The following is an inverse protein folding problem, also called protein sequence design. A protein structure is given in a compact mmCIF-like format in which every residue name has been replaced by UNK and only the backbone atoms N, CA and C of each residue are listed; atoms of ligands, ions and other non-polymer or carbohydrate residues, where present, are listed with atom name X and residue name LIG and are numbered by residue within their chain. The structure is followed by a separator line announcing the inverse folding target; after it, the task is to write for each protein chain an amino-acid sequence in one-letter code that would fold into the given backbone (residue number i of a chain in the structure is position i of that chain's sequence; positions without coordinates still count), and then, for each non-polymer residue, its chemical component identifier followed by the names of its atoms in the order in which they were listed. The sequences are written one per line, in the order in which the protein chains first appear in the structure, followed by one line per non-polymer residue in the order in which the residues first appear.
data_IF_706780892170
#
_entry.id   IF_706780892170
#
_cell.length_a   1.000
_cell.length_b   1.000
_cell.length_c   1.000
_cell.angle_alpha   90.00
_cell.angle_beta   90.00
_cell.angle_gamma   90.00
#
_symmetry.space_group_name_H-M   'P 1'
#
loop_
_entity.id
_entity.type
_entity.pdbx_description
1 polymer ?
#
# COMPACT_ATOMS: atom_id res chain seq x y z
N UNK A 1 -10.45 -19.52 13.15
CA UNK A 1 -9.96 -18.13 12.39
C UNK A 1 -9.62 -18.41 11.19
N UNK A 2 -10.46 -18.15 9.84
CA UNK A 2 -10.14 -17.99 8.69
C UNK A 2 -8.63 -17.57 8.55
N UNK A 3 -8.06 -17.93 7.63
CA UNK A 3 -6.92 -16.75 6.76
C UNK A 3 -7.65 -16.20 5.51
N UNK A 4 -7.87 -15.08 6.20
CA UNK A 4 -8.56 -14.07 4.79
C UNK A 4 -7.17 -13.63 4.21
N UNK A 5 -6.66 -14.70 2.59
CA UNK A 5 -6.05 -14.39 1.54
C UNK A 5 -5.95 -13.43 0.99
N UNK A 6 -5.31 -12.35 0.77
CA UNK A 6 -5.34 -10.84 0.05
C UNK A 6 -5.05 -10.97 -1.55
N UNK A 7 -5.67 -12.27 -2.44
CA UNK A 7 -5.26 -12.55 -3.77
C UNK A 7 -3.61 -13.48 -3.61
N UNK A 8 -2.83 -12.93 -2.83
CA UNK A 8 -1.69 -14.08 -3.51
C UNK A 8 -0.70 -14.59 -2.39
N UNK A 9 0.62 -15.39 -1.61
CA UNK A 9 0.53 -15.36 -0.79
C UNK A 9 2.04 -15.03 -0.65
N UNK A 10 2.76 -14.60 -0.97
CA UNK A 10 3.84 -13.97 -0.95
C UNK A 10 3.16 -12.50 -1.22
N UNK A 11 2.85 -11.60 -1.29
CA UNK A 11 1.97 -10.36 -0.72
C UNK A 11 1.65 -10.69 0.60
N UNK A 12 0.76 -11.55 0.87
CA UNK A 12 0.31 -11.75 2.21
C UNK A 12 2.18 -11.60 3.31
N UNK A 13 3.01 -12.62 2.87
CA UNK A 13 3.83 -13.04 3.57
C UNK A 13 4.80 -11.11 3.88
N UNK A 14 4.34 -10.52 2.73
CA UNK A 14 5.13 -9.61 2.97
C UNK A 14 4.68 -8.28 3.70
N UNK A 15 3.04 -8.32 3.61
CA UNK A 15 2.13 -7.66 4.21
C UNK A 15 2.36 -8.09 5.91
N UNK A 16 2.08 -9.25 6.24
CA UNK A 16 2.36 -9.73 7.93
C UNK A 16 3.75 -9.44 7.95
N UNK A 17 4.77 -9.30 7.50
CA UNK A 17 6.02 -9.14 8.15
C UNK A 17 6.10 -7.32 8.83
N UNK A 18 5.30 -6.94 8.31
CA UNK A 18 5.25 -5.27 8.96
C UNK A 18 4.12 -5.43 9.83
N UNK A 19 3.78 -6.24 10.53
CA UNK A 19 2.52 -6.46 11.72
C UNK A 19 2.99 -6.35 12.62
N UNK A 20 4.49 -6.54 13.63
CA UNK A 20 5.29 -6.15 14.35
C UNK A 20 5.46 -3.96 14.71
N UNK A 21 5.60 -3.92 13.42
CA UNK A 21 5.37 -2.63 13.50
C UNK A 21 4.26 -1.59 14.39
N UNK A 22 4.80 -0.24 14.81
CA UNK A 22 3.45 0.40 15.22
C UNK A 22 2.29 0.30 13.94
N UNK A 23 0.93 0.41 14.42
CA UNK A 23 0.09 0.78 13.59
C UNK A 23 0.05 1.48 12.96
N UNK A 24 0.46 2.74 12.84
CA UNK A 24 0.35 3.84 11.48
C UNK A 24 2.00 3.20 10.65
N UNK A 25 2.49 2.48 10.73
CA UNK A 25 3.81 2.50 9.76
C UNK A 25 3.59 0.32 9.48
N UNK A 26 1.91 0.13 9.50
CA UNK A 26 1.67 -1.50 8.86
C UNK A 26 1.70 -1.26 7.85
N UNK A 27 1.62 -2.01 6.47
CA UNK A 27 1.17 -1.93 5.13
C UNK A 27 0.11 -2.86 5.42
N UNK A 28 -0.95 -1.90 4.17
CA UNK A 28 -2.26 -2.42 4.58
C UNK A 28 -2.58 -3.41 2.86
N UNK A 29 -3.41 -4.56 2.66
CA UNK A 29 -4.22 -4.50 1.76
C UNK A 29 -4.82 -4.00 1.79
N UNK A 30 -5.34 -2.64 0.33
CA UNK A 30 -6.49 -2.21 0.61
C UNK A 30 -7.19 -2.12 -0.87
N UNK A 31 -8.51 -2.85 -0.48
CA UNK A 31 -9.22 -2.37 -1.52
C UNK A 31 -9.52 -1.49 -2.33
N UNK A 32 -9.57 -2.14 -3.93
CA UNK A 32 -9.47 -0.81 -4.99
C UNK A 32 -10.74 -0.25 -4.64
N UNK A 33 -12.07 -0.88 -4.23
CA UNK A 33 -13.23 0.08 -4.36
C UNK A 33 -12.87 1.10 -3.13
N UNK A 34 -11.71 1.33 -2.41
CA UNK A 34 -11.54 2.67 -1.31
C UNK A 34 -11.16 4.11 -2.02
N UNK A 35 -10.86 3.42 -3.39
CA UNK A 35 -10.08 4.50 -4.33
C UNK A 35 -11.53 5.28 -4.94
N UNK A 36 -11.40 6.67 -4.94
CA UNK A 36 -11.79 7.99 -5.62
C UNK A 36 -11.36 8.95 -5.97
N UNK A 37 -11.78 9.37 -7.04
CA UNK A 37 -11.31 10.63 -7.85
C UNK A 37 -9.97 10.25 -8.49
N UNK A 38 -10.05 8.90 -9.39
CA UNK A 38 -8.80 8.37 -10.16
C UNK A 38 -8.54 9.09 -11.08
N UNK A 39 -6.98 9.82 -10.87
CA UNK A 39 -6.70 10.28 -12.24
C UNK A 39 -5.21 10.49 -12.70
N UNK A 40 -5.38 10.15 -13.94
CA UNK A 40 -3.42 9.42 -14.23
C UNK A 40 -2.83 11.38 -14.59
N UNK A 41 -1.47 10.52 -13.55
CA UNK A 41 -0.86 11.74 -13.93
C UNK A 41 0.87 11.42 -14.66
N UNK A 42 1.15 10.38 -14.77
CA UNK A 42 2.47 10.11 -15.48
C UNK A 42 2.30 8.99 -16.08
N UNK A 43 3.23 8.49 -16.91
CA UNK A 43 3.84 6.70 -17.11
C UNK A 43 5.33 6.83 -17.40
N UNK A 44 5.79 5.93 -16.77
CA UNK A 44 6.98 5.59 -17.01
C UNK A 44 6.92 4.23 -17.95
N UNK A 45 8.57 3.60 -18.54
CA UNK A 45 8.71 2.69 -18.90
C UNK A 45 7.74 1.32 -18.43
N UNK A 46 7.76 0.61 -17.04
CA UNK A 46 7.03 -0.21 -16.46
C UNK A 46 5.83 0.09 -15.47
N UNK A 47 5.83 1.59 -15.10
CA UNK A 47 4.51 2.01 -14.54
C UNK A 47 3.68 2.86 -15.05
N UNK A 48 2.63 2.87 -14.33
CA UNK A 48 1.61 4.08 -14.13
C UNK A 48 1.20 4.87 -13.08
N UNK A 49 1.21 5.97 -13.09
CA UNK A 49 0.86 6.80 -11.84
C UNK A 49 -0.49 7.26 -11.55
N UNK A 50 -0.77 7.52 -10.91
CA UNK A 50 -2.16 7.84 -10.34
C UNK A 50 -2.21 8.81 -9.35
N UNK A 51 -2.90 9.51 -9.40
CA UNK A 51 -3.41 10.80 -8.02
C UNK A 51 -5.08 9.70 -7.54
N UNK A 52 -5.59 9.68 -6.29
CA UNK A 52 -6.31 9.13 -6.10
C UNK A 52 -7.08 9.46 -4.71
N UNK A 53 -8.10 9.44 -4.37
CA UNK A 53 -8.56 10.20 -2.95
C UNK A 53 -9.21 8.59 -2.44
N UNK A 54 -8.10 8.12 -0.92
CA UNK A 54 -8.36 7.08 -0.25
C UNK A 54 -9.61 7.28 0.81
N UNK A 55 -10.51 6.53 0.61
CA UNK A 55 -11.88 7.37 1.64
C UNK A 55 -12.04 6.67 2.67
N UNK A 56 -11.01 5.34 3.17
CA UNK A 56 -11.13 4.73 4.43
C UNK A 56 -9.54 5.76 4.95
N UNK A 57 -9.07 6.37 4.74
CA UNK A 57 -7.74 6.81 5.38
C UNK A 57 -6.56 5.53 5.85
N UNK A 58 -5.37 6.08 6.38
CA UNK A 58 -4.87 5.13 6.64
C UNK A 58 -4.75 4.93 8.24
N UNK A 59 -4.79 3.29 8.62
CA UNK A 59 -5.06 3.03 10.01
C UNK A 59 -3.49 4.29 10.91
N UNK A 60 -4.11 4.59 12.23
CA UNK A 60 -3.00 5.48 12.62
C UNK A 60 -2.87 5.13 13.68
N UNK A 61 -3.78 4.35 14.80
CA UNK A 61 -3.72 3.53 15.86
C UNK A 61 -3.99 2.26 16.46
N UNK A 62 -4.04 1.60 17.26
CA UNK A 62 -4.66 0.68 18.04
C UNK A 62 -5.74 0.91 18.85
N UNK A 63 -7.01 1.00 18.91
CA UNK A 63 -8.02 0.90 20.38
C UNK A 63 -7.97 -0.38 20.86
N UNK A 64 -6.98 -0.02 21.98
CA UNK A 64 -7.00 -1.47 23.12
C UNK A 64 -8.65 -1.53 23.67
N UNK A 65 -9.21 -1.04 23.87
CA UNK A 65 -10.77 -1.09 24.62
C UNK A 65 -11.69 -1.60 23.62
N UNK A 66 -12.09 -0.95 22.49
CA UNK A 66 -12.60 -1.62 21.28
C UNK A 66 -11.82 -2.51 20.40
N UNK A 67 -10.61 -3.07 20.39
CA UNK A 67 -10.04 -4.24 20.02
C UNK A 67 -10.13 -3.93 18.45
N UNK A 68 -10.32 -2.58 17.87
CA UNK A 68 -10.19 -2.08 15.92
C UNK A 68 -9.12 -1.00 16.18
N UNK A 69 -8.72 -1.34 15.16
CA UNK A 69 -7.58 0.11 14.35
C UNK A 69 -9.00 1.02 14.56
N UNK A 70 -7.84 2.40 14.51
CA UNK A 70 -8.00 3.75 14.24
C UNK A 70 -7.89 4.22 12.89
N UNK A 71 -8.56 4.75 12.40
CA UNK A 71 -8.13 5.71 11.09
C UNK A 71 -8.07 7.12 11.13
N UNK A 72 -7.27 7.29 9.91
CA UNK A 72 -7.23 8.82 9.71
C UNK A 72 -8.14 9.16 8.67
N UNK A 73 -8.34 10.33 8.35
CA UNK A 73 -9.55 10.29 7.64
C UNK A 73 -9.27 10.69 6.26
N UNK A 74 -10.33 10.45 5.55
CA UNK A 74 -9.62 10.53 4.05
C UNK A 74 -8.45 11.58 3.62
N UNK A 75 -8.03 10.69 2.51
CA UNK A 75 -6.38 10.74 2.19
C UNK A 75 -6.11 10.92 0.86
N UNK A 76 -5.86 12.20 0.47
CA UNK A 76 -5.07 12.11 -1.00
C UNK A 76 -3.37 10.72 -1.17
N UNK A 77 -3.81 10.16 -2.67
CA UNK A 77 -2.52 9.10 -2.44
C UNK A 77 -2.11 8.96 -4.21
N UNK A 78 -0.95 8.38 -3.91
CA UNK A 78 -0.52 8.16 -5.14
C UNK A 78 -0.56 6.29 -5.38
N UNK A 79 -1.18 5.88 -6.86
CA UNK A 79 -0.88 5.12 -7.29
C UNK A 79 -0.37 4.70 -8.41
N UNK A 80 1.18 4.00 -7.72
CA UNK A 80 2.04 3.40 -8.85
C UNK A 80 1.59 1.90 -9.08
N UNK A 81 1.17 2.13 -10.16
CA UNK A 81 0.65 0.61 -10.98
C UNK A 81 1.45 -0.18 -11.68
N UNK A 82 1.68 -0.88 -11.54
CA UNK A 82 3.13 -1.96 -12.06
C UNK A 82 2.54 -2.52 -13.22
N UNK A 83 2.58 -2.22 -14.30
CA UNK A 83 1.97 -3.07 -15.38
C UNK A 83 2.60 -4.00 -15.86
N UNK A 84 1.67 -5.72 -16.49
CA UNK A 84 2.52 -7.05 -16.56
C UNK A 84 2.87 -7.70 -15.13
N UNK A 85 2.34 -6.87 -13.94
CA UNK A 85 2.70 -7.64 -12.59
C UNK A 85 1.97 -8.68 -12.15
N UNK A 86 0.81 -9.34 -12.93
CA UNK A 86 0.11 -10.55 -12.64
C UNK A 86 1.06 -11.69 -12.37
N UNK A 87 2.16 -12.08 -13.02
CA UNK A 87 3.21 -12.64 -13.45
C UNK A 87 4.36 -11.87 -11.90
N UNK A 88 3.87 -12.44 -10.48
CA UNK A 88 4.87 -11.60 -9.98
C UNK A 88 6.24 -11.98 -9.87
N UNK A 89 7.56 -11.58 -10.63
CA UNK A 89 8.46 -12.01 -11.20
C UNK A 89 9.19 -11.53 -9.95
N UNK A 90 10.67 -11.78 -10.04
CA UNK A 90 11.75 -11.32 -9.43
C UNK A 90 11.95 -10.09 -9.25
N UNK A 91 11.60 -9.08 -9.74
CA UNK A 91 11.24 -7.52 -10.06
C UNK A 91 10.89 -7.06 -9.21
N UNK A 92 9.44 -7.29 -9.30
CA UNK A 92 8.35 -6.71 -8.50
C UNK A 92 8.64 -7.29 -6.60
N UNK A 93 8.68 -8.80 -6.91
CA UNK A 93 8.74 -9.26 -5.48
C UNK A 93 10.25 -8.40 -4.78
N UNK A 94 11.75 -8.37 -5.22
CA UNK A 94 12.50 -7.48 -4.88
C UNK A 94 12.16 -6.08 -4.83
N UNK A 95 11.14 -5.33 -5.71
CA UNK A 95 10.81 -3.69 -5.10
C UNK A 95 9.99 -3.85 -3.82
N UNK A 96 9.03 -4.73 -3.50
CA UNK A 96 8.34 -5.34 -2.23
C UNK A 96 9.39 -5.57 -1.33
N UNK A 97 10.17 -6.00 -1.04
CA UNK A 97 11.23 -6.15 -0.05
C UNK A 97 11.98 -5.03 0.34
N UNK A 98 12.67 -4.39 -1.03
CA UNK A 98 12.70 -2.70 -0.53
C UNK A 98 11.69 -2.11 -0.15
N UNK A 99 10.53 -2.05 -0.30
CA UNK A 99 9.70 -1.25 0.23
C UNK A 99 9.74 -1.86 2.05
N UNK A 100 9.16 -2.93 1.88
CA UNK A 100 9.17 -3.08 3.82
C UNK A 100 10.55 -2.93 3.98
N UNK A 101 11.61 -3.25 3.62
CA UNK A 101 13.23 -3.32 4.17
C UNK A 101 13.11 -1.29 4.84
N UNK A 102 12.75 -0.92 3.73
CA UNK A 102 12.65 0.54 3.89
C UNK A 102 11.81 1.19 5.10
N UNK A 103 10.28 0.34 5.39
CA UNK A 103 9.20 1.06 5.99
C UNK A 103 9.81 1.98 7.29
N UNK A 104 9.68 2.72 7.67
CA UNK A 104 10.01 3.59 8.57
C UNK A 104 9.29 2.55 10.01
N UNK A 105 10.21 2.61 10.57
CA UNK A 105 10.17 2.19 11.87
C UNK A 105 10.68 3.16 12.86
N UNK A 106 10.26 3.02 14.40
CA UNK A 106 10.25 4.57 15.25
C UNK A 106 11.51 5.17 14.91
N UNK A 107 12.45 4.65 13.99
CA UNK A 107 13.87 5.04 13.83
C UNK A 107 14.09 5.71 12.60
N UNK A 108 13.45 5.52 12.14
CA UNK A 108 13.44 5.58 10.38
C UNK A 108 12.47 6.92 9.58
N UNK A 109 12.45 8.20 9.98
CA UNK A 109 11.15 8.71 9.84
C UNK A 109 11.04 9.84 8.31
N UNK A 110 12.47 9.32 7.46
CA UNK A 110 13.12 10.54 6.54
C UNK A 110 12.92 9.30 5.30
N UNK A 111 12.46 8.33 5.00
CA UNK A 111 11.84 7.35 3.85
C UNK A 111 10.56 7.31 3.52
N UNK A 112 10.75 7.53 2.00
CA UNK A 112 9.32 7.63 1.16
C UNK A 112 8.21 6.24 2.24
N UNK A 113 7.53 6.40 2.70
CA UNK A 113 6.52 5.38 3.39
C UNK A 113 5.40 5.20 2.51
N UNK A 114 5.66 3.46 2.27
CA UNK A 114 4.33 3.15 1.38
C UNK A 114 2.77 2.62 2.70
N UNK A 115 1.89 3.35 2.19
CA UNK A 115 1.26 2.87 2.92
C UNK A 115 -0.09 1.46 2.80
N UNK A 116 0.54 0.68 1.39
CA UNK A 116 -0.04 -0.71 1.35
C UNK A 116 0.10 -1.01 -0.13
N UNK A 117 -1.01 -2.45 -0.49
CA UNK A 117 -1.03 -2.89 -2.04
C UNK A 117 -2.12 -2.85 -2.09
N UNK A 118 -2.40 -2.70 -3.68
CA UNK A 118 -3.70 -3.31 -3.79
C UNK A 118 -4.24 -3.42 -5.46
N UNK A 119 -4.94 -3.91 -5.85
CA UNK A 119 -4.76 -4.92 -7.39
C UNK A 119 -6.00 -4.33 -7.70
N UNK A 120 -5.59 -3.75 -9.61
CA UNK A 120 -5.90 -3.44 -10.28
C UNK A 120 -7.63 -4.18 -10.91
N UNK A 121 -8.75 -4.24 -10.67
CA UNK A 121 -9.63 -5.30 -10.86
C UNK A 121 -9.74 -5.31 -12.00
N UNK A 122 -9.34 -4.55 -13.01
CA UNK A 122 -9.36 -4.81 -14.89
C UNK A 122 -8.38 -5.92 -15.21
N UNK A 123 -7.21 -5.20 -14.61
CA UNK A 123 -5.89 -6.31 -14.98
C UNK A 123 -5.11 -6.69 -14.26
N UNK A 124 -5.58 -7.14 -12.78
CA UNK A 124 -5.08 -7.63 -12.20
C UNK A 124 -3.83 -7.59 -11.85
N UNK A 125 -2.99 -6.19 -12.30
CA UNK A 125 -1.74 -5.89 -12.06
C UNK A 125 -1.66 -5.15 -10.56
N UNK A 126 -0.86 -5.29 -9.70
CA UNK A 126 -0.13 -4.89 -8.37
C UNK A 126 -0.13 -3.32 -8.21
N UNK A 127 -0.59 -2.72 -7.59
CA UNK A 127 -0.31 -1.34 -7.16
C UNK A 127 0.09 -0.82 -5.70
N UNK A 128 1.19 0.02 -5.91
CA UNK A 128 1.59 0.47 -4.72
C UNK A 128 0.69 1.97 -4.17
N UNK A 129 0.28 2.07 -2.98
CA UNK A 129 0.14 2.81 -2.35
C UNK A 129 0.85 4.17 -1.35
N UNK A 130 1.15 4.86 -1.67
CA UNK A 130 2.09 6.05 -1.37
C UNK A 130 1.53 7.29 -0.64
N UNK A 131 1.81 8.13 0.30
CA UNK A 131 1.32 9.47 0.10
C UNK A 131 1.53 10.57 -1.39
N UNK A 132 0.80 11.29 -1.31
CA UNK A 132 0.74 12.06 -2.27
C UNK A 132 2.17 13.33 -1.93
N UNK A 133 2.95 13.69 -2.47
CA UNK A 133 4.33 14.42 -2.27
C UNK A 133 3.86 15.76 -2.79
N UNK A 134 3.00 16.72 -2.51
CA UNK A 134 2.30 18.13 -3.61
C UNK A 134 4.45 19.50 -3.72
N UNK A 135 5.12 18.71 -3.05
CA UNK A 135 6.69 19.34 -2.80
C UNK A 135 7.61 18.47 -4.21
N UNK A 136 7.48 18.86 -5.11
CA UNK A 136 8.41 18.03 -6.41
C UNK A 136 8.99 19.34 -6.58
#
# INVERSE_FOLDING_TARGET
MGKKRFGNQDIDKLIKATYNNQPQFRLEWIPFNDFVDIKRIGTGGFSEIYVAKWTKGRISDWNERTSRFKRSENKIVVLKILKESQNIDSEFLKELQNIVKCQPNSTMRHIIQYYGVSQNPKTNDYIFVMPYMSNG
#
